data_IF_137749235563
#
_entry.id   IF_137749235563
#
_cell.length_a   1.000
_cell.length_b   1.000
_cell.length_c   1.000
_cell.angle_alpha   90.00
_cell.angle_beta   90.00
_cell.angle_gamma   90.00
#
_symmetry.space_group_name_H-M   'P 1'
#
loop_
_entity.id
_entity.type
_entity.pdbx_description
1 polymer ?
#
# COMPACT_ATOMS: atom_id res chain seq x y z
N UNK A 1 6.74 -9.65 -29.35
CA UNK A 1 7.45 -9.10 -27.81
C UNK A 1 7.06 -9.75 -26.03
N UNK A 2 8.08 -10.48 -25.95
CA UNK A 2 8.17 -11.30 -24.75
C UNK A 2 8.30 -10.03 -24.12
N UNK A 3 7.29 -9.20 -23.40
CA UNK A 3 7.72 -8.71 -21.98
C UNK A 3 8.20 -9.80 -20.67
N UNK A 4 9.67 -9.51 -20.48
CA UNK A 4 10.26 -9.87 -19.33
C UNK A 4 9.33 -9.38 -18.17
N UNK A 5 7.72 -9.62 -17.54
CA UNK A 5 7.35 -9.57 -16.38
C UNK A 5 8.22 -9.84 -15.40
N UNK A 6 9.33 -8.85 -14.63
CA UNK A 6 9.93 -8.93 -13.47
C UNK A 6 8.46 -9.72 -12.66
N UNK A 7 9.23 -11.00 -12.01
CA UNK A 7 8.52 -11.54 -10.85
C UNK A 7 8.14 -10.93 -9.45
N UNK A 8 7.22 -10.02 -9.86
CA UNK A 8 7.17 -8.93 -8.63
C UNK A 8 6.35 -9.35 -7.48
N UNK A 9 6.69 -9.21 -6.27
CA UNK A 9 5.61 -10.07 -5.35
C UNK A 9 4.99 -8.99 -4.91
N UNK A 10 3.64 -8.51 -5.15
CA UNK A 10 2.45 -7.78 -4.75
C UNK A 10 2.03 -7.69 -3.05
N UNK A 11 2.69 -8.61 -2.53
CA UNK A 11 2.98 -8.32 -0.90
C UNK A 11 4.04 -7.37 -0.41
N UNK A 12 5.41 -7.18 -1.33
CA UNK A 12 6.52 -6.55 -0.65
C UNK A 12 6.75 -5.43 -1.81
N UNK A 13 6.71 -5.41 -3.01
CA UNK A 13 6.55 -4.59 -4.24
C UNK A 13 5.13 -3.68 -4.38
N UNK A 14 5.34 -2.30 -3.98
CA UNK A 14 3.76 -2.14 -4.21
C UNK A 14 3.64 -1.30 -5.41
N UNK A 15 3.53 -2.69 -6.44
CA UNK A 15 2.79 -2.58 -7.69
C UNK A 15 1.10 -3.23 -8.02
N UNK A 16 0.64 -2.10 -8.82
CA UNK A 16 -0.86 -3.00 -9.06
C UNK A 16 -0.90 -2.69 -10.59
N UNK A 17 -1.92 -2.97 -10.87
CA UNK A 17 -2.31 -3.10 -12.74
C UNK A 17 -2.34 -1.91 -13.21
N UNK A 18 -2.57 -0.82 -12.30
CA UNK A 18 -2.71 0.17 -12.69
C UNK A 18 -2.05 1.59 -12.17
N UNK A 19 -1.21 1.53 -10.81
CA UNK A 19 -0.57 2.13 -9.64
C UNK A 19 0.73 1.54 -9.86
N UNK A 20 2.24 1.94 -9.32
CA UNK A 20 3.14 1.76 -9.08
C UNK A 20 3.58 2.86 -8.16
N UNK A 21 4.14 2.62 -6.85
CA UNK A 21 5.50 3.29 -6.22
C UNK A 21 5.95 3.59 -7.19
N UNK A 22 6.43 5.56 -6.91
CA UNK A 22 7.73 5.97 -8.04
C UNK A 22 8.97 5.29 -7.94
N UNK A 23 9.10 4.93 -6.79
CA UNK A 23 10.34 4.54 -6.18
C UNK A 23 11.05 3.36 -7.00
N UNK A 24 9.95 2.73 -7.66
CA UNK A 24 9.76 1.50 -8.54
C UNK A 24 9.81 1.45 -10.09
N UNK A 25 10.12 3.25 -10.08
CA UNK A 25 10.01 3.66 -12.04
C UNK A 25 10.53 2.91 -12.56
N UNK A 26 12.24 2.92 -12.16
CA UNK A 26 13.64 2.23 -12.69
C UNK A 26 13.21 0.79 -13.45
N UNK A 27 12.43 -0.29 -12.95
CA UNK A 27 12.40 -1.72 -12.62
C UNK A 27 10.79 -2.03 -13.19
N UNK A 28 9.65 -0.62 -13.11
CA UNK A 28 8.09 -1.54 -13.26
C UNK A 28 8.11 -0.26 -13.86
N UNK A 29 7.26 -0.88 -15.57
CA UNK A 29 6.62 -0.12 -16.36
C UNK A 29 4.79 0.31 -15.77
N UNK A 30 4.28 1.19 -15.28
CA UNK A 30 3.23 0.96 -14.77
C UNK A 30 2.49 2.64 -15.36
N UNK A 31 1.14 2.65 -15.73
CA UNK A 31 0.55 3.56 -16.12
C UNK A 31 0.53 4.93 -15.55
N UNK A 32 0.29 4.58 -14.33
CA UNK A 32 0.83 5.57 -12.71
C UNK A 32 1.82 5.50 -11.78
N UNK A 33 2.18 6.30 -11.45
CA UNK A 33 3.64 6.00 -10.61
C UNK A 33 2.93 7.21 -9.05
N UNK A 34 2.59 6.79 -8.34
CA UNK A 34 2.20 7.73 -7.03
C UNK A 34 3.63 7.57 -5.83
N UNK A 35 3.90 9.03 -5.58
CA UNK A 35 4.62 9.09 -4.37
C UNK A 35 4.63 8.86 -2.94
N UNK A 36 4.98 7.83 -2.38
CA UNK A 36 4.75 7.58 -0.88
C UNK A 36 4.35 8.88 0.01
N UNK A 37 3.08 8.78 0.44
CA UNK A 37 2.90 9.78 1.41
C UNK A 37 2.91 9.30 3.02
N UNK A 38 3.72 9.20 3.73
CA UNK A 38 3.82 8.83 5.18
C UNK A 38 2.27 9.18 6.32
N UNK A 39 1.92 8.31 6.37
CA UNK A 39 0.87 9.27 7.48
C UNK A 39 0.69 8.21 8.87
N UNK A 40 0.78 9.02 9.86
CA UNK A 40 0.48 7.53 11.40
C UNK A 40 -1.19 7.32 11.10
N UNK A 41 -1.00 6.09 12.02
CA UNK A 41 -2.23 5.32 12.69
C UNK A 41 -3.00 6.21 13.75
N UNK A 42 -3.82 6.84 13.28
CA UNK A 42 -4.64 6.86 14.47
C UNK A 42 -5.25 6.07 15.87
N UNK A 43 -5.55 4.52 14.87
CA UNK A 43 -5.92 3.64 15.78
C UNK A 43 -5.08 2.24 15.50
N UNK A 44 -5.27 1.19 15.64
CA UNK A 44 -4.71 -0.12 15.23
C UNK A 44 -5.80 -0.79 14.31
N UNK A 45 -4.93 -1.08 13.48
CA UNK A 45 -5.81 -1.70 12.14
C UNK A 45 -5.36 -2.99 11.45
N UNK A 46 -5.98 -3.73 10.87
CA UNK A 46 -5.60 -4.85 10.30
C UNK A 46 -4.86 -4.19 8.38
N UNK A 47 -3.68 -4.89 7.70
CA UNK A 47 -3.36 -4.91 6.99
C UNK A 47 -3.82 -5.98 6.03
N UNK A 48 -4.58 -5.81 5.03
CA UNK A 48 -5.20 -6.48 4.19
C UNK A 48 -4.95 -7.20 3.01
N UNK A 49 -4.89 -8.35 2.15
CA UNK A 49 -4.21 -8.29 1.06
C UNK A 49 -5.11 -7.43 0.05
N UNK A 50 -6.52 -7.21 -0.01
CA UNK A 50 -7.22 -6.64 -1.26
C UNK A 50 -8.44 -5.60 -0.35
N UNK A 51 -9.08 -4.70 -1.06
CA UNK A 51 -9.81 -3.69 -0.41
C UNK A 51 -11.54 -4.37 -0.77
N UNK A 52 -11.60 -5.73 -0.06
CA UNK A 52 -12.78 -6.40 0.99
C UNK A 52 -11.99 -6.45 2.09
N UNK A 53 -13.27 -6.47 2.74
CA UNK A 53 -13.73 -6.29 4.21
C UNK A 53 -13.28 -7.96 5.09
N UNK A 54 -12.93 -8.60 4.22
CA UNK A 54 -13.04 -9.94 4.43
C UNK A 54 -12.25 -10.55 4.08
N UNK A 55 -11.27 -9.99 3.19
CA UNK A 55 -10.19 -10.83 2.89
C UNK A 55 -8.66 -11.16 3.90
N UNK A 56 -7.93 -11.87 3.59
CA UNK A 56 -6.77 -11.73 4.12
C UNK A 56 -6.10 -11.02 5.41
N UNK A 57 -5.77 -10.85 6.44
CA UNK A 57 -4.77 -10.17 7.08
C UNK A 57 -3.72 -10.69 7.06
N UNK A 58 -2.45 -10.16 6.37
CA UNK A 58 -1.32 -9.79 6.10
C UNK A 58 -0.34 -9.66 7.70
N UNK A 59 -0.79 -8.64 8.35
CA UNK A 59 -0.24 -8.11 9.52
C UNK A 59 -1.17 -7.22 10.31
N UNK A 60 -1.45 -6.85 11.47
CA UNK A 60 -1.69 -5.72 12.02
C UNK A 60 -0.67 -4.70 12.51
N UNK A 61 -0.95 -3.44 12.58
CA UNK A 61 -0.26 -2.18 12.30
C UNK A 61 -0.94 -1.60 14.04
N UNK A 62 -0.11 -0.62 14.93
CA UNK A 62 -0.59 -0.04 15.78
C UNK A 62 -0.95 1.18 15.66
N UNK A 63 -1.33 1.86 16.71
CA UNK A 63 -1.61 3.17 16.99
C UNK A 63 -0.47 3.87 16.64
N UNK A 64 -0.31 4.82 15.99
CA UNK A 64 1.25 5.63 15.93
C UNK A 64 2.08 4.88 14.92
N UNK A 65 1.93 3.61 14.36
CA UNK A 65 2.33 3.47 13.12
C UNK A 65 2.74 4.19 11.89
N UNK A 66 3.50 3.86 11.10
CA UNK A 66 3.84 4.52 10.09
C UNK A 66 3.10 3.78 9.13
N UNK A 67 2.67 4.37 8.04
CA UNK A 67 2.17 3.76 6.58
C UNK A 67 2.12 4.66 5.42
N UNK A 68 2.50 4.19 4.55
CA UNK A 68 3.34 5.12 3.93
C UNK A 68 1.89 5.16 2.21
N UNK A 69 0.84 6.11 2.33
CA UNK A 69 -0.28 6.15 1.45
C UNK A 69 0.53 6.24 0.41
N UNK A 70 -0.81 5.16 -0.55
CA UNK A 70 -0.11 5.60 -2.19
C UNK A 70 -1.09 5.75 -2.92
N UNK A 71 -2.47 5.62 -2.15
CA UNK A 71 -3.62 5.55 -3.32
C UNK A 71 -4.69 5.56 -1.75
N UNK A 72 -5.99 6.60 -1.88
CA UNK A 72 -7.22 6.73 -1.00
C UNK A 72 -8.03 6.66 -1.96
N UNK A 73 -8.79 5.71 -1.96
CA UNK A 73 -9.98 5.34 -2.93
C UNK A 73 -10.95 5.11 -1.75
N UNK A 74 -12.19 5.88 -1.61
CA UNK A 74 -13.20 5.53 -0.87
C UNK A 74 -13.27 5.59 0.17
N UNK A 75 -13.15 4.53 1.13
CA UNK A 75 -13.01 4.50 2.57
C UNK A 75 -11.70 3.67 3.31
N UNK A 76 -11.13 2.90 2.05
CA UNK A 76 -9.96 2.48 1.94
C UNK A 76 -8.41 3.06 1.55
N UNK A 77 -7.19 3.12 2.42
CA UNK A 77 -6.03 3.15 1.61
C UNK A 77 -5.22 2.07 1.36
N UNK A 78 -4.72 2.28 0.31
CA UNK A 78 -3.43 1.40 -0.14
C UNK A 78 -2.05 1.91 -0.10
N UNK A 79 -1.26 1.39 0.33
CA UNK A 79 0.44 1.25 0.35
C UNK A 79 0.87 0.60 1.47
N UNK A 80 1.96 0.70 2.17
CA UNK A 80 3.18 0.20 2.28
C UNK A 80 3.78 0.33 3.77
N UNK A 81 3.56 -0.78 4.62
CA UNK A 81 3.54 -0.36 5.86
C UNK A 81 5.03 -0.65 6.58
N UNK A 82 5.68 0.59 6.28
CA UNK A 82 7.53 0.39 6.25
C UNK A 82 8.25 -0.11 7.69
N UNK A 83 7.42 -0.61 8.47
CA UNK A 83 8.06 -0.97 9.50
C UNK A 83 8.44 -2.66 9.46
N UNK A 84 7.01 -3.24 8.02
CA UNK A 84 7.32 -4.38 7.65
C UNK A 84 7.66 -4.83 6.53
N UNK A 85 7.63 -4.04 5.59
CA UNK A 85 7.94 -3.95 4.02
C UNK A 85 6.65 -4.13 3.40
N UNK A 86 5.25 -4.98 4.30
CA UNK A 86 4.30 -5.54 3.52
C UNK A 86 3.31 -3.94 3.07
N UNK A 87 3.36 -4.41 1.83
CA UNK A 87 2.04 -3.54 0.70
C UNK A 87 0.62 -4.37 1.19
N UNK A 88 0.01 -3.39 1.24
CA UNK A 88 -1.83 -3.94 1.45
C UNK A 88 -2.17 -2.78 1.38
N UNK A 89 -3.43 -2.72 2.17
CA UNK A 89 -5.11 -2.01 2.81
C UNK A 89 -5.26 -2.21 4.04
N UNK A 90 -5.42 -0.79 4.05
CA UNK A 90 -5.73 -0.23 5.40
C UNK A 90 -7.84 0.45 5.44
N UNK A 91 -8.49 0.58 6.56
CA UNK A 91 -9.26 1.64 6.43
C UNK A 91 -8.68 2.92 6.47
N UNK A 92 -9.34 3.62 5.90
CA UNK A 92 -8.67 5.19 5.20
C UNK A 92 -8.94 6.03 6.98
N UNK A 93 -10.47 5.63 7.16
CA UNK A 93 -10.59 6.40 9.24
C UNK A 93 -9.92 5.53 10.14
N UNK A 94 -8.80 4.67 10.02
CA UNK A 94 -7.51 4.23 10.60
C UNK A 94 -6.19 5.03 11.01
N UNK A 95 -6.40 6.49 9.74
CA UNK A 95 -5.17 6.90 9.48
C UNK A 95 -5.52 8.13 9.91
N UNK A 96 -4.71 9.32 10.26
CA UNK A 96 -4.67 10.56 10.61
C UNK A 96 -5.16 11.00 9.88
N UNK A 97 -5.64 12.59 10.14
CA UNK A 97 -5.63 13.56 8.86
C UNK A 97 -4.23 13.93 8.25
N UNK A 98 -4.88 14.54 7.07
CA UNK A 98 -3.55 15.41 6.30
C UNK A 98 -3.16 16.12 7.02
N UNK A 99 -1.65 16.45 7.44
CA UNK A 99 -1.15 17.53 7.55
C UNK A 99 -1.26 18.78 6.73
#
# INVERSE_FOLDING_TARGET
>A
MKGRSATFDSRVDAVRRDLADVRLADRVFAPHYAAPMPRSLATAADLRASAAADSEVLTSLNAGDVFEVLELAGNRAWGVAPATGIVGYIPAAALTDAQ
#
